data_IF_545182276218
#
_entry.id   IF_545182276218
#
_cell.length_a   1.000
_cell.length_b   1.000
_cell.length_c   1.000
_cell.angle_alpha   90.00
_cell.angle_beta   90.00
_cell.angle_gamma   90.00
#
_symmetry.space_group_name_H-M   'P 1'
#
loop_
_entity.id
_entity.type
_entity.pdbx_description
1 polymer ?
#
# COMPACT_ATOMS: atom_id res chain seq x y z
N UNK A 1 37.22 7.56 -7.73
CA UNK A 1 35.72 6.69 -6.53
C UNK A 1 35.22 7.70 -5.46
N UNK A 2 36.12 8.21 -4.65
CA UNK A 2 35.52 8.79 -3.64
C UNK A 2 34.76 10.12 -3.97
N UNK A 3 34.70 10.83 -4.83
CA UNK A 3 33.83 11.87 -5.62
C UNK A 3 32.49 11.10 -6.03
N UNK A 4 32.28 9.96 -6.79
CA UNK A 4 31.33 9.26 -6.95
C UNK A 4 30.43 8.83 -6.17
N UNK A 5 31.04 8.39 -4.49
CA UNK A 5 30.50 7.81 -3.80
C UNK A 5 30.02 9.27 -2.92
N UNK A 6 30.23 10.68 -3.00
CA UNK A 6 29.90 11.61 -2.27
C UNK A 6 28.41 12.28 -3.22
N UNK A 7 28.56 11.92 -4.22
CA UNK A 7 27.30 12.30 -5.16
C UNK A 7 26.40 11.05 -4.89
N UNK A 8 26.62 9.52 -5.02
CA UNK A 8 25.68 8.68 -4.45
C UNK A 8 25.29 8.52 -3.53
N UNK A 9 26.09 8.96 -2.39
CA UNK A 9 25.17 8.88 -0.73
C UNK A 9 23.51 9.79 -0.63
N UNK A 10 23.47 10.38 -1.25
CA UNK A 10 22.16 10.98 -1.09
C UNK A 10 21.17 9.98 -1.77
N UNK A 11 21.73 9.94 -2.87
CA UNK A 11 20.40 8.85 -3.35
C UNK A 11 20.27 7.58 -2.77
N UNK A 12 21.55 7.06 -2.60
CA UNK A 12 21.64 5.86 -1.75
C UNK A 12 20.93 6.42 -0.27
N UNK A 13 20.60 6.86 0.23
CA UNK A 13 20.22 7.09 1.37
C UNK A 13 18.92 7.21 1.23
N UNK A 14 18.48 8.18 0.82
CA UNK A 14 17.43 8.44 0.21
C UNK A 14 16.22 7.25 -0.16
N UNK A 15 16.82 5.99 -0.86
CA UNK A 15 16.13 4.72 -1.29
C UNK A 15 16.38 4.00 0.00
N UNK A 16 16.78 4.16 0.73
CA UNK A 16 17.24 2.92 1.74
C UNK A 16 18.19 2.24 1.92
N UNK A 17 19.27 2.73 0.97
CA UNK A 17 20.63 2.04 0.81
C UNK A 17 21.60 2.05 1.17
N UNK A 18 21.83 3.39 2.25
CA UNK A 18 22.65 4.04 3.23
C UNK A 18 23.87 3.02 3.89
N UNK A 19 23.29 2.06 4.11
CA UNK A 19 24.69 1.21 4.64
C UNK A 19 25.14 -0.05 3.50
N UNK A 20 25.61 0.83 2.10
CA UNK A 20 26.33 0.18 1.15
C UNK A 20 27.10 1.20 1.06
N UNK A 21 26.94 2.56 1.25
CA UNK A 21 28.05 3.84 1.39
C UNK A 21 29.42 3.31 2.28
N UNK A 22 29.36 2.72 3.77
CA UNK A 22 30.51 1.94 4.40
C UNK A 22 31.43 1.02 3.36
N UNK A 23 30.36 0.27 3.01
CA UNK A 23 31.04 -1.28 2.41
C UNK A 23 31.92 -0.18 0.74
N UNK A 24 31.14 0.40 0.33
CA UNK A 24 31.87 1.06 -0.97
C UNK A 24 33.21 2.01 -0.49
N UNK A 25 33.19 2.62 0.26
CA UNK A 25 34.34 3.19 1.16
C UNK A 25 35.33 2.20 1.56
N UNK A 26 34.97 1.12 1.99
CA UNK A 26 35.90 0.21 2.39
C UNK A 26 37.06 -0.25 1.34
N UNK A 27 36.46 -0.43 0.45
CA UNK A 27 36.66 -0.73 -0.86
C UNK A 27 37.24 -0.01 -2.03
N UNK A 28 37.18 1.51 -1.23
CA UNK A 28 38.21 2.90 -1.55
C UNK A 28 39.41 2.97 -0.95
N UNK A 29 39.56 2.04 0.20
CA UNK A 29 40.89 2.15 1.04
C UNK A 29 40.81 3.04 1.85
N UNK A 30 39.17 3.96 2.61
CA UNK A 30 39.19 4.33 3.64
C UNK A 30 39.66 3.48 5.03
N UNK A 31 39.44 4.18 5.81
CA UNK A 31 39.71 4.06 7.37
C UNK A 31 38.77 2.70 7.42
N UNK A 32 39.37 1.30 7.72
CA UNK A 32 38.11 0.34 7.90
C UNK A 32 37.48 -0.01 9.13
N UNK A 33 38.09 0.67 10.44
CA UNK A 33 37.64 0.69 11.73
C UNK A 33 36.15 1.53 11.58
N UNK A 34 36.58 2.61 11.36
CA UNK A 34 35.04 3.62 11.13
C UNK A 34 33.96 3.30 10.08
N UNK A 35 34.51 2.84 9.04
CA UNK A 35 33.22 1.75 8.10
C UNK A 35 33.16 1.05 8.69
N UNK A 36 33.57 0.11 9.27
CA UNK A 36 33.22 -1.00 10.51
C UNK A 36 32.37 -1.05 11.57
N UNK A 37 32.39 0.25 11.94
CA UNK A 37 31.60 0.90 12.97
C UNK A 37 30.43 1.37 12.59
N UNK A 38 30.30 2.44 11.39
CA UNK A 38 29.34 2.48 10.69
C UNK A 38 28.06 1.49 10.29
N UNK A 39 28.95 0.59 9.39
CA UNK A 39 28.07 -0.54 8.94
C UNK A 39 27.45 -1.17 9.78
N UNK A 40 27.90 -1.45 11.44
CA UNK A 40 27.55 -1.99 12.29
C UNK A 40 26.69 -1.21 12.87
N UNK A 41 26.44 0.17 13.32
CA UNK A 41 25.27 1.02 13.71
C UNK A 41 24.14 1.01 12.36
N UNK A 42 24.43 0.64 11.55
CA UNK A 42 23.58 1.29 9.86
C UNK A 42 22.91 -0.69 9.67
N UNK A 43 23.38 -1.50 10.31
CA UNK A 43 22.43 -3.14 9.82
C UNK A 43 22.93 -4.15 11.11
N UNK A 44 24.12 -4.02 11.38
CA UNK A 44 24.17 -4.61 12.83
C UNK A 44 23.11 -4.12 13.92
N UNK A 45 23.31 -3.66 14.23
CA UNK A 45 22.05 -3.12 15.64
C UNK A 45 20.84 -3.05 15.13
N UNK A 46 20.56 -2.79 14.24
CA UNK A 46 19.00 -2.58 13.37
C UNK A 46 18.86 -4.72 13.54
N UNK A 47 19.39 -5.59 12.73
CA UNK A 47 19.88 -6.84 12.73
C UNK A 47 19.50 -7.75 14.00
N UNK A 48 20.56 -7.38 15.09
CA UNK A 48 20.29 -7.47 16.68
C UNK A 48 18.88 -7.31 17.02
N UNK A 49 18.52 -6.02 16.75
CA UNK A 49 17.33 -5.72 17.33
C UNK A 49 15.88 -6.52 16.83
N UNK A 50 16.17 -6.91 15.40
CA UNK A 50 15.18 -7.77 14.87
C UNK A 50 14.97 -9.08 15.37
N UNK A 51 16.38 -9.83 15.42
CA UNK A 51 16.70 -11.13 15.95
C UNK A 51 16.33 -11.07 17.38
N UNK A 52 16.65 -10.29 18.27
CA UNK A 52 16.11 -10.18 19.63
C UNK A 52 14.37 -10.61 20.07
N UNK A 53 14.02 -9.40 18.93
CA UNK A 53 12.70 -9.77 18.55
C UNK A 53 12.13 -10.66 18.06
N UNK A 54 12.58 -11.38 17.00
CA UNK A 54 11.83 -12.84 16.81
C UNK A 54 12.29 -13.67 17.99
N UNK A 55 13.35 -13.96 18.61
CA UNK A 55 13.48 -14.95 20.17
C UNK A 55 12.86 -14.61 20.95
N UNK A 56 12.33 -13.06 21.02
CA UNK A 56 11.32 -12.77 22.12
C UNK A 56 9.96 -13.36 22.06
N UNK A 57 9.36 -13.01 20.59
CA UNK A 57 7.98 -13.87 19.60
C UNK A 57 8.25 -14.94 19.95
N UNK A 58 9.03 -15.85 19.64
CA UNK A 58 8.98 -17.28 19.38
C UNK A 58 9.00 -17.73 21.01
N UNK A 59 9.53 -17.29 21.81
CA UNK A 59 9.71 -17.15 23.15
C UNK A 59 8.37 -17.48 23.82
N UNK A 60 7.92 -16.33 23.73
CA UNK A 60 5.98 -15.94 23.98
C UNK A 60 5.29 -16.65 23.32
N UNK A 61 5.14 -17.27 22.15
CA UNK A 61 4.45 -17.88 21.24
C UNK A 61 4.51 -19.15 21.92
N UNK A 62 5.82 -20.12 22.67
CA UNK A 62 5.58 -20.98 22.42
C UNK A 62 4.83 -21.38 24.31
N UNK A 63 4.67 -20.13 24.81
CA UNK A 63 3.91 -20.26 26.32
C UNK A 63 2.54 -20.00 26.32
N UNK A 64 2.09 -19.43 25.32
CA UNK A 64 0.70 -18.95 24.96
C UNK A 64 -0.32 -19.92 24.35
N UNK A 65 -0.74 -21.23 24.75
CA UNK A 65 -1.80 -21.99 24.29
C UNK A 65 -3.41 -21.36 24.68
N UNK A 66 -3.91 -21.43 23.58
CA UNK A 66 -5.21 -20.91 23.36
C UNK A 66 -6.48 -21.68 22.96
N UNK A 67 -7.80 -22.04 22.92
CA UNK A 67 -9.07 -22.65 22.94
C UNK A 67 -8.65 -22.70 21.48
N UNK A 68 -8.15 -21.43 20.81
CA UNK A 68 -7.76 -22.24 18.90
C UNK A 68 -7.04 -22.74 18.52
N UNK A 69 -5.51 -23.20 19.69
CA UNK A 69 -4.79 -23.60 19.22
C UNK A 69 -3.33 -23.11 20.16
N UNK A 70 -2.05 -22.89 19.60
CA UNK A 70 -0.87 -22.52 20.12
C UNK A 70 -0.96 -20.81 18.83
N UNK A 71 -0.58 -20.30 19.95
CA UNK A 71 0.01 -18.92 18.99
C UNK A 71 1.17 -18.80 17.89
N UNK A 72 0.95 -18.92 16.72
CA UNK A 72 2.03 -19.45 15.46
C UNK A 72 3.51 -18.22 16.02
N UNK A 73 4.63 -18.95 16.10
CA UNK A 73 5.53 -18.36 16.17
C UNK A 73 6.54 -18.05 14.93
N UNK A 74 7.42 -17.27 14.69
CA UNK A 74 7.96 -17.08 13.21
C UNK A 74 8.22 -17.96 12.51
N UNK A 75 8.65 -19.15 13.24
CA UNK A 75 8.80 -20.25 12.19
C UNK A 75 7.53 -20.30 11.52
N UNK A 76 6.51 -21.16 12.03
CA UNK A 76 5.54 -21.29 11.87
C UNK A 76 4.75 -20.41 10.75
N UNK A 77 4.65 -19.01 11.64
CA UNK A 77 3.88 -17.90 10.18
C UNK A 77 4.88 -18.18 8.79
N UNK A 78 6.42 -18.16 8.78
CA UNK A 78 7.50 -18.74 7.77
C UNK A 78 6.70 -19.36 6.76
N UNK A 79 6.42 -20.53 7.61
CA UNK A 79 5.87 -22.03 7.08
C UNK A 79 4.53 -21.58 6.31
N UNK A 80 3.78 -21.30 7.13
CA UNK A 80 2.77 -20.76 6.73
C UNK A 80 3.02 -20.10 5.17
N UNK A 81 3.65 -18.74 5.41
CA UNK A 81 3.48 -17.69 3.94
C UNK A 81 4.22 -18.98 2.93
N UNK A 82 5.27 -19.74 3.27
CA UNK A 82 5.59 -20.67 2.02
C UNK A 82 4.55 -21.41 1.11
N UNK A 83 3.40 -22.03 2.49
CA UNK A 83 2.33 -22.58 2.02
C UNK A 83 1.13 -21.85 1.06
N UNK A 84 0.76 -20.57 1.09
CA UNK A 84 -0.17 -19.79 0.71
C UNK A 84 0.60 -18.96 -0.37
N UNK A 85 1.96 -19.30 -1.10
CA UNK A 85 2.87 -19.08 -2.15
C UNK A 85 2.61 -20.51 -2.77
N UNK A 86 2.51 -21.69 -2.27
CA UNK A 86 2.37 -22.69 -2.93
C UNK A 86 1.03 -23.33 -3.62
N UNK A 87 -0.22 -23.18 -2.91
CA UNK A 87 -0.87 -23.21 -2.96
C UNK A 87 -1.45 -21.82 -4.43
N UNK A 88 -0.97 -21.01 -4.05
CA UNK A 88 -1.41 -19.81 -5.16
C UNK A 88 -0.60 -20.29 -6.68
N UNK A 89 0.18 -21.16 -6.33
CA UNK A 89 1.10 -21.51 -7.75
C UNK A 89 -0.03 -22.21 -8.31
N UNK A 90 -0.67 -23.47 -7.17
CA UNK A 90 -1.29 -24.55 -7.81
C UNK A 90 -2.88 -24.15 -8.17
N UNK A 91 -3.42 -23.21 -7.58
CA UNK A 91 -4.59 -22.27 -8.28
C UNK A 91 -4.22 -22.05 -9.53
N UNK A 92 -3.03 -21.15 -10.36
CA UNK A 92 -3.10 -20.89 -11.42
C UNK A 92 -2.72 -22.24 -12.05
N UNK A 93 -2.08 -22.73 -11.64
CA UNK A 93 -2.12 -23.95 -12.99
C UNK A 93 -4.12 -24.88 -12.95
N UNK A 94 -4.66 -25.03 -11.80
CA UNK A 94 -5.98 -25.44 -12.51
C UNK A 94 -6.74 -24.16 -13.08
N UNK A 95 -6.23 -23.22 -13.18
CA UNK A 95 -7.08 -22.00 -14.13
C UNK A 95 -6.76 -22.09 -14.85
N UNK A 96 -5.11 -22.46 -15.86
CA UNK A 96 -4.59 -22.35 -16.81
C UNK A 96 -4.86 -24.22 -17.81
N UNK A 97 -4.85 -24.84 -16.86
CA UNK A 97 -6.02 -26.59 -17.19
C UNK A 97 -7.25 -25.91 -17.55
N UNK A 98 -7.82 -25.65 -16.61
CA UNK A 98 -9.31 -25.39 -16.96
C UNK A 98 -9.92 -24.76 -18.21
N UNK A 99 -8.95 -23.71 -18.76
CA UNK A 99 -9.23 -23.00 -19.84
C UNK A 99 -8.77 -23.65 -21.32
N UNK A 100 -7.39 -24.25 -20.83
CA UNK A 100 -6.85 -25.20 -21.76
C UNK A 100 -7.39 -26.90 -22.68
N UNK A 101 -8.35 -27.20 -21.44
CA UNK A 101 -9.59 -28.06 -21.79
C UNK A 101 -10.74 -27.51 -22.23
N UNK A 102 -11.32 -26.68 -21.72
CA UNK A 102 -12.58 -25.59 -22.23
C UNK A 102 -11.83 -25.50 -23.95
N UNK A 103 -10.73 -24.85 -24.17
CA UNK A 103 -10.59 -24.77 -25.34
C UNK A 103 -10.18 -25.85 -26.49
N UNK A 104 -9.82 -26.72 -25.99
CA UNK A 104 -9.76 -28.40 -26.65
C UNK A 104 -11.36 -28.66 -27.01
N UNK A 105 -12.05 -28.24 -26.04
CA UNK A 105 -13.24 -29.24 -26.03
C UNK A 105 -14.09 -28.08 -26.83
N UNK A 106 -14.15 -26.69 -27.05
CA UNK A 106 -14.74 -26.07 -28.07
C UNK A 106 -14.17 -25.98 -29.66
N UNK A 107 -12.77 -26.28 -29.93
CA UNK A 107 -12.10 -26.58 -30.98
C UNK A 107 -12.32 -27.91 -31.51
N UNK A 108 -12.70 -29.17 -31.15
CA UNK A 108 -13.53 -30.26 -31.41
C UNK A 108 -14.55 -29.87 -31.54
N UNK A 109 -15.41 -29.39 -30.91
CA UNK A 109 -17.19 -29.01 -31.01
C UNK A 109 -16.85 -28.37 -32.27
N UNK A 110 -16.29 -27.71 -32.51
CA UNK A 110 -16.10 -26.49 -34.06
C UNK A 110 -15.30 -27.40 -35.52
N UNK A 111 -14.56 -28.41 -35.22
CA UNK A 111 -14.19 -29.29 -36.16
C UNK A 111 -15.21 -29.98 -36.90
N UNK A 112 -16.34 -30.75 -35.48
CA UNK A 112 -17.22 -31.66 -35.94
C UNK A 112 -18.72 -30.74 -36.28
N UNK A 113 -19.32 -29.39 -36.01
CA UNK A 113 -19.98 -28.56 -36.43
C UNK A 113 -19.28 -27.18 -36.16
N UNK A 114 -19.05 -26.42 -37.75
CA UNK A 114 -19.19 -25.38 -37.41
C UNK A 114 -19.77 -24.22 -37.32
N UNK A 115 -21.51 -24.28 -36.98
CA UNK A 115 -21.89 -23.78 -36.60
C UNK A 115 -22.00 -23.83 -35.10
N UNK A 116 -21.48 -24.48 -34.35
CA UNK A 116 -21.69 -25.09 -32.50
C UNK A 116 -21.18 -23.85 -31.72
N UNK A 117 -21.94 -24.02 -31.19
CA UNK A 117 -22.33 -22.41 -29.87
C UNK A 117 -21.21 -23.09 -29.12
N UNK A 118 -19.96 -21.85 -28.87
CA UNK A 118 -18.59 -21.82 -27.75
C UNK A 118 -19.09 -21.26 -26.65
N UNK A 119 -19.25 -22.18 -26.14
CA UNK A 119 -19.19 -21.79 -24.75
C UNK A 119 -18.18 -21.45 -23.81
N UNK A 120 -18.09 -20.09 -23.39
CA UNK A 120 -16.64 -20.02 -22.87
C UNK A 120 -17.38 -19.50 -21.38
N UNK A 121 -16.68 -20.62 -20.32
CA UNK A 121 -17.26 -20.95 -19.27
C UNK A 121 -16.03 -19.71 -18.32
N UNK A 122 -16.30 -18.90 -17.45
CA UNK A 122 -14.92 -18.56 -16.45
C UNK A 122 -14.85 -19.29 -15.87
N UNK A 123 -13.79 -19.24 -15.07
CA UNK A 123 -12.92 -19.99 -13.86
C UNK A 123 -13.48 -19.55 -12.61
N UNK A 124 -14.13 -20.43 -11.56
CA UNK A 124 -14.62 -20.01 -10.53
C UNK A 124 -13.87 -20.36 -9.43
N UNK A 125 -12.94 -20.47 -9.59
CA UNK A 125 -11.90 -20.60 -8.49
C UNK A 125 -11.97 -20.28 -7.36
N UNK A 126 -11.49 -20.55 -6.05
CA UNK A 126 -11.12 -19.98 -4.53
C UNK A 126 -10.13 -19.32 -4.75
N UNK A 127 -10.70 -17.62 -4.61
CA UNK A 127 -9.34 -16.52 -4.60
C UNK A 127 -8.22 -17.10 -3.81
N UNK A 128 -7.50 -16.85 -4.04
CA UNK A 128 -6.40 -17.06 -2.90
C UNK A 128 -6.30 -16.59 -2.25
N UNK A 129 -5.01 -16.80 -0.78
CA UNK A 129 -4.46 -15.41 0.10
C UNK A 129 -3.91 -14.28 -0.94
N UNK A 130 -2.91 -14.43 -1.77
CA UNK A 130 -2.18 -13.19 -2.75
C UNK A 130 -3.18 -12.66 -3.31
N UNK A 131 -4.11 -13.42 -4.24
CA UNK A 131 -5.23 -12.32 -4.52
C UNK A 131 -5.86 -11.75 -3.83
N UNK A 132 -6.35 -11.76 -2.64
CA UNK A 132 -7.16 -10.98 -1.68
C UNK A 132 -6.25 -9.90 -1.38
N UNK A 133 -4.74 -10.27 -1.33
CA UNK A 133 -3.61 -8.87 -1.04
C UNK A 133 -3.79 -7.79 -1.90
N UNK A 134 -3.74 -8.90 -3.20
CA UNK A 134 -3.50 -7.81 -4.50
C UNK A 134 -4.90 -6.72 -4.79
N UNK A 135 -6.01 -7.49 -4.38
CA UNK A 135 -7.17 -6.20 -4.28
C UNK A 135 -7.28 -5.62 -3.36
N UNK A 136 -6.92 -6.08 -2.12
CA UNK A 136 -7.43 -5.25 -0.84
C UNK A 136 -6.14 -4.27 -1.29
N UNK A 137 -4.95 -4.05 -1.85
CA UNK A 137 -4.11 -3.10 -2.18
C UNK A 137 -4.66 -2.40 -3.03
N UNK A 138 -5.45 -2.80 -4.39
CA UNK A 138 -5.74 -1.72 -5.33
C UNK A 138 -6.80 -0.83 -4.50
N UNK A 139 -7.85 -1.85 -3.85
CA UNK A 139 -8.53 -0.97 -3.23
C UNK A 139 -7.83 0.72 -2.66
N UNK A 140 -7.49 -0.07 -1.71
CA UNK A 140 -6.42 1.31 -0.40
C UNK A 140 -5.74 2.13 -1.78
N UNK A 141 -5.34 1.85 -2.10
CA UNK A 141 -4.91 2.62 -3.16
C UNK A 141 -5.43 3.87 -4.37
N UNK A 142 -6.44 3.09 -4.71
CA UNK A 142 -7.46 3.73 -5.56
C UNK A 142 -7.98 4.84 -4.16
N UNK A 143 -9.02 4.31 -3.23
CA UNK A 143 -9.42 5.08 -2.11
C UNK A 143 -8.41 6.19 -1.44
N UNK A 144 -6.94 6.18 -1.67
CA UNK A 144 -5.97 7.10 -1.18
C UNK A 144 -6.11 8.11 -2.54
N UNK A 145 -6.07 7.77 -3.61
CA UNK A 145 -5.60 8.19 -4.49
C UNK A 145 -6.57 9.48 -4.88
N UNK A 146 -8.15 8.60 -4.91
CA UNK A 146 -9.29 9.47 -5.06
C UNK A 146 -9.45 10.69 -3.78
N UNK A 147 -9.05 10.08 -2.44
CA UNK A 147 -8.78 11.20 -1.20
C UNK A 147 -8.01 12.30 -1.95
N UNK A 148 -6.45 11.85 -2.07
CA UNK A 148 -5.25 12.71 -1.95
C UNK A 148 -5.67 13.56 -3.23
N UNK A 149 -6.72 13.49 -4.66
CA UNK A 149 -7.32 14.56 -5.45
C UNK A 149 -8.08 15.71 -5.00
N UNK A 150 -8.92 15.18 -3.83
CA UNK A 150 -9.60 16.11 -3.49
C UNK A 150 -8.61 16.92 -2.00
N UNK A 151 -8.21 16.27 -1.12
CA UNK A 151 -7.57 16.76 -0.65
C UNK A 151 -6.62 17.67 -0.62
N UNK A 152 -5.78 17.27 -1.31
CA UNK A 152 -4.28 18.40 -1.61
C UNK A 152 -4.96 20.16 -2.38
N UNK A 153 -5.58 19.97 -2.89
CA UNK A 153 -6.41 21.03 -3.88
C UNK A 153 -7.43 22.20 -2.29
N UNK A 154 -7.42 20.94 -1.72
CA UNK A 154 -8.63 21.31 -0.52
C UNK A 154 -7.40 22.12 0.67
N UNK A 155 -6.66 21.48 0.77
CA UNK A 155 -5.53 22.01 1.84
C UNK A 155 -5.04 23.10 1.00
N UNK A 156 -4.44 22.81 0.39
CA UNK A 156 -3.73 23.83 -0.28
C UNK A 156 -4.22 25.43 -0.13
N UNK A 157 -5.59 25.26 -0.91
CA UNK A 157 -6.62 26.53 -0.57
C UNK A 157 -6.51 26.79 0.77
N UNK A 158 -6.64 25.95 1.93
CA UNK A 158 -7.02 25.71 3.09
C UNK A 158 -5.90 26.59 4.23
N UNK A 159 -4.61 26.04 3.22
CA UNK A 159 -3.20 26.38 4.17
C UNK A 159 -2.88 28.04 3.33
N UNK A 160 -3.16 28.52 2.40
CA UNK A 160 -2.88 29.68 2.01
C UNK A 160 -3.92 30.52 2.41
N UNK A 161 -5.45 30.51 2.81
CA UNK A 161 -6.48 31.15 3.29
C UNK A 161 -6.99 30.77 4.53
N UNK A 162 -6.70 32.27 5.48
CA UNK A 162 -7.60 31.94 6.84
C UNK A 162 -9.22 32.04 6.78
N UNK A 163 -9.43 32.36 6.07
CA UNK A 163 -11.30 32.12 5.12
C UNK A 163 -11.67 30.54 5.07
N UNK A 164 -10.76 30.34 4.25
CA UNK A 164 -11.02 28.71 3.74
C UNK A 164 -10.77 27.64 4.36
N UNK A 165 -9.71 28.29 5.39
CA UNK A 165 -9.20 27.17 6.62
C UNK A 165 -10.51 26.71 7.78
N UNK A 166 -11.02 28.72 8.62
CA UNK A 166 -12.12 28.77 9.35
C UNK A 166 -13.61 27.72 8.51
N UNK A 167 -13.55 28.00 7.42
CA UNK A 167 -15.05 27.21 6.66
C UNK A 167 -14.56 25.13 7.13
N UNK A 168 -13.16 25.02 6.86
CA UNK A 168 -13.09 23.59 6.15
C UNK A 168 -12.66 23.10 7.85
N UNK A 169 -12.50 24.14 8.84
CA UNK A 169 -12.22 23.17 10.16
C UNK A 169 -13.18 22.63 11.11
N UNK A 170 -14.41 23.10 10.95
CA UNK A 170 -15.45 22.05 11.57
C UNK A 170 -15.57 20.81 10.84
N UNK A 171 -16.06 21.02 9.63
CA UNK A 171 -15.82 19.38 9.21
C UNK A 171 -15.15 18.97 9.64
N UNK A 172 -13.34 19.06 9.47
CA UNK A 172 -12.49 18.14 10.14
C UNK A 172 -12.63 17.70 11.46
N UNK A 173 -12.90 18.81 12.39
CA UNK A 173 -13.23 18.22 13.64
C UNK A 173 -14.55 17.35 14.10
N UNK A 174 -15.37 17.08 13.08
CA UNK A 174 -16.51 16.50 13.09
C UNK A 174 -16.25 14.94 12.63
N UNK A 175 -15.19 15.01 11.42
CA UNK A 175 -15.43 13.80 10.58
C UNK A 175 -13.91 13.21 10.98
N UNK A 176 -13.21 13.60 11.28
CA UNK A 176 -11.98 13.23 11.55
C UNK A 176 -11.82 11.80 12.29
N UNK A 177 -12.57 12.49 13.66
CA UNK A 177 -12.60 11.00 14.92
C UNK A 177 -13.42 9.89 14.27
N UNK A 178 -14.23 10.25 13.21
CA UNK A 178 -15.16 8.76 13.04
C UNK A 178 -14.28 7.68 12.53
N UNK A 179 -14.74 6.64 12.95
CA UNK A 179 -13.92 5.22 12.88
C UNK A 179 -14.56 4.65 11.80
N UNK A 180 -13.50 4.16 10.65
CA UNK A 180 -14.10 3.45 9.15
C UNK A 180 -15.00 2.65 9.86
N UNK A 181 -15.04 1.87 10.65
CA UNK A 181 -16.21 0.94 11.12
C UNK A 181 -17.78 1.59 10.80
N UNK A 182 -17.30 3.18 11.53
CA UNK A 182 -18.68 3.50 11.26
C UNK A 182 -19.13 4.20 9.80
N UNK A 183 -18.17 4.12 9.03
CA UNK A 183 -18.37 4.66 7.61
C UNK A 183 -18.73 3.67 6.90
N UNK A 184 -18.63 2.23 7.28
CA UNK A 184 -18.85 1.09 6.26
C UNK A 184 -20.47 1.22 6.16
N UNK A 185 -21.57 1.10 7.01
CA UNK A 185 -22.44 0.90 6.95
C UNK A 185 -23.53 1.69 5.98
N UNK A 186 -23.18 3.20 6.24
CA UNK A 186 -23.19 4.34 5.81
C UNK A 186 -23.30 3.92 4.15
N UNK A 187 -21.72 3.79 3.72
CA UNK A 187 -21.19 3.41 2.58
C UNK A 187 -22.15 2.13 1.90
N UNK A 188 -21.96 1.46 2.39
CA UNK A 188 -23.05 -0.24 2.19
C UNK A 188 -24.35 0.26 1.84
N UNK A 189 -24.97 1.01 2.61
CA UNK A 189 -25.96 1.59 2.19
C UNK A 189 -26.46 2.39 1.05
N UNK A 190 -25.79 3.35 0.89
CA UNK A 190 -25.51 4.24 -0.17
C UNK A 190 -25.17 4.04 -1.71
N UNK A 191 -24.30 3.37 -1.63
CA UNK A 191 -23.58 2.30 -3.02
C UNK A 191 -24.76 1.11 -3.12
N UNK A 192 -25.26 0.38 -2.46
CA UNK A 192 -26.53 -0.40 -2.75
C UNK A 192 -27.27 0.16 -2.91
N UNK A 193 -27.93 1.87 -2.89
CA UNK A 193 -29.21 2.37 -3.33
C UNK A 193 -29.04 2.89 -4.77
N UNK A 194 -27.85 3.20 -4.81
CA UNK A 194 -27.07 3.81 -5.98
C UNK A 194 -26.92 2.93 -7.44
N UNK A 195 -25.56 2.20 -7.00
CA UNK A 195 -24.90 1.03 -7.33
C UNK A 195 -25.59 0.12 -8.15
N UNK A 196 -27.07 0.04 -8.61
CA UNK A 196 -27.64 -0.86 -8.46
C UNK A 196 -27.36 -1.51 -10.76
N UNK A 197 -26.64 -2.59 -10.51
CA UNK A 197 -26.78 -3.13 -12.07
C UNK A 197 -26.51 -4.68 -12.24
N UNK A 198 -26.78 -4.98 -12.88
CA UNK A 198 -26.80 -7.04 -13.04
C UNK A 198 -25.29 -7.34 -13.40
N UNK A 199 -24.89 -6.66 -14.29
CA UNK A 199 -23.32 -7.33 -14.95
C UNK A 199 -22.43 -5.44 -14.18
N UNK A 200 -22.33 -5.35 -12.59
CA UNK A 200 -21.38 -4.09 -12.36
C UNK A 200 -19.82 -3.83 -13.06
N UNK A 201 -19.53 -3.11 -13.58
CA UNK A 201 -18.20 -2.73 -13.82
C UNK A 201 -16.71 -3.41 -13.25
N UNK A 202 -17.51 -2.73 -12.00
CA UNK A 202 -16.37 -2.86 -10.57
C UNK A 202 -17.45 -3.75 -9.52
N UNK A 203 -16.65 -4.44 -8.44
CA UNK A 203 -17.64 -5.32 -7.48
C UNK A 203 -18.15 -4.59 -6.13
N UNK A 204 -19.10 -4.61 -6.15
CA UNK A 204 -19.79 -3.74 -5.13
C UNK A 204 -18.96 -3.69 -3.66
N UNK A 205 -18.32 -4.92 -3.17
CA UNK A 205 -17.48 -4.79 -2.36
C UNK A 205 -15.76 -4.12 -2.36
N UNK A 206 -15.89 -3.60 -3.76
CA UNK A 206 -14.70 -2.66 -3.88
C UNK A 206 -14.96 -1.42 -3.77
N UNK A 207 -16.03 -1.45 -4.44
CA UNK A 207 -16.69 0.38 -4.46
C UNK A 207 -17.15 0.62 -2.93
N UNK A 208 -17.68 -0.39 -1.88
CA UNK A 208 -17.71 0.09 -0.35
C UNK A 208 -16.73 0.47 -0.05
N UNK A 209 -15.49 -0.57 -0.23
CA UNK A 209 -14.26 -0.44 0.46
C UNK A 209 -13.50 0.77 -0.20
N UNK A 210 -13.02 0.88 -1.36
CA UNK A 210 -12.90 2.51 -2.33
C UNK A 210 -13.35 3.84 -1.57
N UNK A 211 -14.70 3.90 -0.87
CA UNK A 211 -15.40 5.65 -0.97
C UNK A 211 -14.78 5.23 0.77
N UNK A 212 -15.10 3.97 1.50
CA UNK A 212 -14.54 3.95 2.83
C UNK A 212 -13.08 4.81 3.00
N UNK A 213 -12.37 3.87 2.12
CA UNK A 213 -10.90 4.26 2.22
C UNK A 213 -10.70 6.12 1.79
N UNK A 214 -11.03 6.22 1.27
CA UNK A 214 -11.81 7.78 0.39
C UNK A 214 -12.02 8.54 1.76
N UNK A 215 -13.18 8.18 1.74
CA UNK A 215 -13.99 9.35 3.46
C UNK A 215 -12.84 8.91 4.87
N UNK A 216 -11.94 8.03 5.01
CA UNK A 216 -10.85 8.00 6.22
C UNK A 216 -9.51 8.88 5.77
N UNK A 217 -9.32 8.98 4.56
CA UNK A 217 -8.07 9.47 3.94
C UNK A 217 -7.94 10.65 3.88
N UNK A 218 -8.99 11.13 3.58
CA UNK A 218 -9.42 12.73 3.05
C UNK A 218 -8.70 13.68 4.25
N UNK A 219 -9.55 13.38 4.99
CA UNK A 219 -9.57 14.34 6.42
C UNK A 219 -7.57 14.49 6.55
N UNK A 220 -7.12 13.60 7.12
CA UNK A 220 -5.46 13.94 7.21
C UNK A 220 -4.78 14.29 6.57
N UNK A 221 -5.04 13.58 5.33
CA UNK A 221 -4.39 14.40 4.00
C UNK A 221 -4.85 15.83 3.68
N UNK A 222 -5.79 16.54 3.94
CA UNK A 222 -6.14 17.68 3.87
C UNK A 222 -5.44 18.48 4.90
N UNK A 223 -5.50 17.85 6.27
CA UNK A 223 -4.81 18.78 7.34
C UNK A 223 -3.39 18.91 7.34
N UNK A 224 -2.94 17.24 6.79
CA UNK A 224 -1.74 17.77 6.68
C UNK A 224 -1.14 18.72 5.85
N UNK A 225 -1.69 18.96 4.54
CA UNK A 225 -1.56 19.56 3.39
C UNK A 225 -1.48 21.43 3.57
N UNK A 226 -2.73 21.59 4.44
CA UNK A 226 -2.91 22.53 4.92
C UNK A 226 -1.58 23.12 5.84
N UNK A 227 -1.26 22.22 7.18
CA UNK A 227 -0.43 23.00 7.82
C UNK A 227 0.87 22.74 6.96
N UNK A 228 1.57 21.89 6.18
CA UNK A 228 2.44 21.79 5.39
C UNK A 228 2.70 23.10 4.17
N UNK A 229 1.69 24.00 3.75
CA UNK A 229 1.37 24.99 3.27
C UNK A 229 1.60 25.57 4.21
N UNK A 230 0.89 26.04 5.69
CA UNK A 230 0.76 26.84 6.32
C UNK A 230 2.04 27.22 6.95
N UNK A 231 2.90 26.20 7.11
CA UNK A 231 4.59 26.00 7.85
C UNK A 231 5.36 26.66 6.71
N UNK A 232 5.32 27.14 5.51
CA UNK A 232 6.07 27.61 4.33
C UNK A 232 6.67 29.02 5.00
N UNK A 233 8.21 29.40 5.09
CA UNK A 233 8.64 30.33 5.68
C UNK A 233 8.17 31.27 5.15
N UNK A 234 8.18 32.41 5.57
CA UNK A 234 7.55 33.83 5.38
C UNK A 234 8.58 34.60 4.14
N UNK A 235 9.83 34.02 4.89
CA UNK A 235 11.02 34.99 3.98
C UNK A 235 10.79 34.20 2.62
N UNK A 236 10.59 32.95 2.08
CA UNK A 236 10.62 32.44 1.03
C UNK A 236 9.42 32.90 0.19
N UNK A 237 7.57 33.23 0.85
CA UNK A 237 7.01 33.81 0.25
C UNK A 237 7.42 35.38 0.04
N UNK A 238 7.86 36.00 0.49
CA UNK A 238 8.74 37.63 -0.08
C UNK A 238 9.69 37.10 -0.69
N UNK A 239 10.36 36.67 -1.09
CA UNK A 239 11.08 36.23 -2.40
C UNK A 239 10.79 35.90 -3.43
N UNK A 240 9.35 35.24 -3.33
CA UNK A 240 8.42 34.81 -4.43
C UNK A 240 7.80 35.90 -4.82
N UNK A 241 7.44 36.72 -4.27
CA UNK A 241 6.48 38.53 -4.52
C UNK A 241 7.27 38.87 -4.86
N UNK A 242 8.77 39.70 -4.51
CA UNK A 242 9.90 40.40 -5.24
C UNK A 242 10.12 39.34 -6.54
N UNK A 243 10.34 38.53 -6.47
CA UNK A 243 10.63 37.62 -8.19
C UNK A 243 9.58 37.80 -9.25
N UNK A 244 8.10 38.17 -8.46
CA UNK A 244 6.97 38.33 -9.17
C UNK A 244 6.68 36.91 -10.00
N UNK A 245 6.69 35.98 -9.21
CA UNK A 245 6.81 34.58 -9.54
C UNK A 245 5.20 34.53 -9.59
N UNK A 246 4.62 33.64 -10.76
CA UNK A 246 3.02 33.81 -10.81
C UNK A 246 3.05 32.44 -10.35
N UNK A 247 1.37 32.12 -10.24
CA UNK A 247 1.32 30.56 -10.54
C UNK A 247 1.35 29.41 -10.98
N UNK A 248 2.54 29.89 -12.14
CA UNK A 248 2.96 29.08 -12.88
C UNK A 248 4.59 29.32 -13.31
#
# INVERSE_FOLDING_TARGET
MQIFISRANPYLTVLGLGWLVPILRMVSGENLSLQLQDLWRQLGVPLVAIALFLALWSALAARIDTSLGGVPGPSAVWHEARNLVAEHRAERERREEFYARQETRNAAALAENPAAEVRVRRYTGKPTYLDQILTSLATVFTGFVLATLVAVPLGVCAGLSKTVNAAVNPLVQIFKPVSPLAWLPIVTMVVSAVYVSDDPWLEKSFVNSAITVTLCSLWPALINTALGVASIDKDLMNVGRVLQLGWF
#
